data_IF_895033156462
#
_entry.id   IF_895033156462
#
_cell.length_a   1.000
_cell.length_b   1.000
_cell.length_c   1.000
_cell.angle_alpha   90.00
_cell.angle_beta   90.00
_cell.angle_gamma   90.00
#
_symmetry.space_group_name_H-M   'P 1'
#
loop_
_entity.id
_entity.type
_entity.pdbx_description
1 polymer ?
#
# COMPACT_ATOMS: atom_id res chain seq x y z
N UNK A 1 7.62 19.53 12.27
CA UNK A 1 6.20 19.02 12.36
C UNK A 1 5.25 20.43 12.04
N UNK A 2 4.31 19.80 11.09
CA UNK A 2 3.45 20.16 10.58
C UNK A 2 2.13 20.64 11.14
N UNK A 3 1.39 21.33 10.92
CA UNK A 3 -0.08 21.35 11.76
C UNK A 3 -1.03 21.71 10.50
N UNK A 4 -2.06 20.92 10.27
CA UNK A 4 -3.37 21.63 8.99
C UNK A 4 -4.26 22.05 10.04
N UNK A 5 -4.52 23.40 9.73
CA UNK A 5 -5.20 24.39 10.03
C UNK A 5 -6.78 23.95 9.61
N UNK A 6 -7.92 23.04 9.92
CA UNK A 6 -9.29 23.28 8.90
C UNK A 6 -10.87 23.70 9.60
N UNK A 7 -11.50 23.99 9.13
CA UNK A 7 -12.61 24.23 9.38
C UNK A 7 -13.91 23.03 10.48
N UNK A 8 -14.11 23.27 12.18
CA UNK A 8 -14.75 22.25 12.19
C UNK A 8 -15.98 21.96 11.29
N UNK A 9 -16.34 20.90 11.19
CA UNK A 9 -17.48 20.43 10.42
C UNK A 9 -18.21 19.90 11.63
N UNK A 10 -19.61 19.94 11.72
CA UNK A 10 -20.44 19.06 12.52
C UNK A 10 -20.75 18.14 11.65
N UNK A 11 -20.36 16.79 12.02
CA UNK A 11 -20.88 15.77 11.36
C UNK A 11 -21.93 15.08 11.93
N UNK A 12 -23.11 14.81 11.30
CA UNK A 12 -24.02 14.43 11.97
C UNK A 12 -24.52 12.81 11.21
N UNK A 13 -24.29 11.95 10.64
CA UNK A 13 -23.99 10.61 9.72
C UNK A 13 -22.81 10.59 8.89
N UNK A 14 -22.09 9.29 10.08
CA UNK A 14 -20.99 8.87 9.25
C UNK A 14 -21.01 7.23 8.94
N UNK A 15 -20.33 7.34 7.80
CA UNK A 15 -20.37 6.32 6.81
C UNK A 15 -19.31 5.83 6.34
N UNK A 16 -18.95 4.75 5.22
CA UNK A 16 -17.55 4.38 5.04
C UNK A 16 -17.98 4.44 3.46
N UNK A 17 -16.56 4.68 2.79
CA UNK A 17 -16.62 4.09 1.43
C UNK A 17 -15.31 4.19 0.83
N UNK A 18 -15.53 3.47 0.22
CA UNK A 18 -13.89 3.08 -0.55
C UNK A 18 -14.10 3.02 -2.05
N UNK A 19 -12.99 2.87 -2.73
CA UNK A 19 -12.99 2.38 -4.20
C UNK A 19 -11.12 1.38 -4.02
N UNK A 20 -11.56 0.26 -4.52
CA UNK A 20 -10.07 -0.52 -4.59
C UNK A 20 -10.26 -1.30 -5.76
N UNK A 21 -8.76 -1.96 -6.06
CA UNK A 21 -9.16 -2.59 -7.25
C UNK A 21 -8.96 -4.24 -6.72
N UNK A 22 -10.22 -4.78 -7.57
CA UNK A 22 -10.80 -6.33 -6.97
C UNK A 22 -10.03 -7.13 -8.02
N UNK A 23 -9.36 -8.02 -7.74
CA UNK A 23 -8.90 -8.80 -8.50
C UNK A 23 -9.88 -10.26 -8.96
N UNK A 24 -10.79 -10.12 -8.29
CA UNK A 24 -11.76 -11.01 -8.90
C UNK A 24 -12.52 -10.57 -10.06
N UNK A 25 -13.27 -9.27 -9.99
CA UNK A 25 -13.58 -8.68 -10.89
C UNK A 25 -12.56 -8.10 -11.98
N UNK A 26 -11.59 -8.03 -11.65
CA UNK A 26 -10.80 -7.35 -12.20
C UNK A 26 -10.62 -6.10 -12.77
N UNK A 27 -11.37 -5.24 -11.69
CA UNK A 27 -11.67 -3.77 -12.04
C UNK A 27 -11.97 -3.17 -10.72
N UNK A 28 -12.31 -1.46 -11.07
CA UNK A 28 -12.44 -0.74 -9.56
C UNK A 28 -13.81 -1.78 -9.12
N UNK A 29 -13.48 -2.18 -7.61
CA UNK A 29 -14.65 -1.94 -6.66
C UNK A 29 -15.01 -1.21 -6.02
N UNK A 30 -15.84 -0.23 -5.82
CA UNK A 30 -17.16 0.69 -4.80
C UNK A 30 -17.20 -0.23 -3.56
N UNK A 31 -17.01 -0.04 -2.74
CA UNK A 31 -17.20 -0.45 -1.08
C UNK A 31 -18.12 1.00 -0.74
N UNK A 32 -19.25 0.67 0.05
CA UNK A 32 -20.22 1.66 0.86
C UNK A 32 -20.65 0.95 1.94
N UNK A 33 -20.94 1.19 2.84
CA UNK A 33 -21.56 1.03 4.29
C UNK A 33 -22.16 2.04 5.21
N UNK A 34 -22.98 1.93 5.47
CA UNK A 34 -23.91 3.20 5.92
C UNK A 34 -23.86 3.52 7.52
N UNK A 35 -22.18 2.94 7.60
CA UNK A 35 -21.65 2.93 9.28
C UNK A 35 -20.25 3.06 9.13
N UNK A 36 -19.75 4.35 9.39
CA UNK A 36 -18.47 4.65 9.57
C UNK A 36 -17.95 4.87 10.86
N UNK A 37 -16.60 5.54 10.78
CA UNK A 37 -15.79 5.61 12.02
C UNK A 37 -15.30 4.74 12.83
N UNK A 38 -15.19 3.40 12.43
CA UNK A 38 -14.50 1.92 13.02
C UNK A 38 -14.21 1.61 11.63
N UNK A 39 -13.31 0.18 11.94
CA UNK A 39 -12.62 -0.87 10.81
C UNK A 39 -13.68 -1.30 9.95
N UNK A 40 -13.64 -0.95 8.81
CA UNK A 40 -14.79 -1.58 7.99
C UNK A 40 -14.41 -3.45 7.95
N UNK A 41 -13.15 -3.75 8.16
CA UNK A 41 -12.91 -5.52 8.39
C UNK A 41 -13.74 -5.76 9.64
N UNK A 42 -13.79 -5.28 10.72
CA UNK A 42 -14.67 -5.38 11.97
C UNK A 42 -16.08 -5.52 11.18
N UNK A 43 -16.96 -4.27 10.84
CA UNK A 43 -17.79 -4.25 10.00
C UNK A 43 -18.29 -5.68 9.03
N UNK A 44 -17.42 -6.09 7.95
CA UNK A 44 -17.26 -6.94 7.33
C UNK A 44 -17.73 -8.43 7.90
N UNK A 45 -16.61 -8.44 9.24
CA UNK A 45 -17.19 -10.17 9.92
C UNK A 45 -18.15 -9.76 10.80
N UNK A 46 -19.00 -8.35 11.85
CA UNK A 46 -19.97 -8.89 12.03
C UNK A 46 -21.12 -7.95 11.72
N UNK A 47 -21.19 -7.59 10.22
CA UNK A 47 -22.65 -7.20 10.12
C UNK A 47 -22.62 -6.80 8.22
N UNK A 48 -22.14 -7.89 7.85
CA UNK A 48 -21.51 -7.84 6.41
C UNK A 48 -23.05 -7.53 5.43
N UNK A 49 -24.47 -7.28 5.69
CA UNK A 49 -25.16 -6.90 5.19
C UNK A 49 -25.50 -5.40 5.22
N UNK A 50 -24.18 -4.84 6.00
CA UNK A 50 -24.72 -3.18 6.11
C UNK A 50 -23.78 -2.46 4.88
N UNK A 51 -23.09 -3.25 3.96
CA UNK A 51 -21.68 -3.03 3.26
C UNK A 51 -22.39 -3.81 1.78
N UNK A 52 -22.50 -2.50 0.76
CA UNK A 52 -22.60 -2.72 -0.37
C UNK A 52 -21.36 -3.04 -1.18
N UNK A 53 -21.25 -3.75 -2.06
CA UNK A 53 -19.87 -3.82 -3.01
C UNK A 53 -20.50 -3.39 -4.52
N UNK A 54 -19.94 -2.29 -4.88
CA UNK A 54 -20.44 -2.19 -6.58
C UNK A 54 -19.38 -1.99 -7.65
N UNK A 55 -18.99 -3.23 -8.32
CA UNK A 55 -18.18 -3.60 -9.64
C UNK A 55 -18.19 -2.49 -10.64
N UNK A 56 -16.89 -2.11 -11.03
CA UNK A 56 -17.30 -0.68 -11.87
C UNK A 56 -16.83 -1.10 -13.44
N UNK A 57 -17.28 -1.13 -14.37
CA UNK A 57 -16.55 -1.47 -15.95
C UNK A 57 -16.19 -0.45 -16.33
N UNK A 58 -14.16 -0.93 -16.46
CA UNK A 58 -12.96 -0.21 -16.52
C UNK A 58 -13.46 0.53 -18.03
N UNK A 59 -14.26 0.25 -19.16
CA UNK A 59 -14.40 0.53 -20.38
C UNK A 59 -15.51 1.89 -20.67
N UNK A 60 -16.88 1.02 -19.45
CA UNK A 60 -17.88 2.01 -19.32
C UNK A 60 -17.88 3.29 -18.71
N UNK A 61 -16.65 2.86 -17.33
CA UNK A 61 -16.81 3.85 -16.36
C UNK A 61 -17.58 3.67 -15.17
N UNK A 62 -17.73 4.45 -14.21
CA UNK A 62 -19.13 4.39 -13.24
C UNK A 62 -20.66 5.22 -14.10
N UNK A 63 -21.11 4.37 -14.05
CA UNK A 63 -22.73 5.05 -14.70
C UNK A 63 -23.80 5.86 -13.19
N UNK A 64 -24.71 6.02 -13.71
CA UNK A 64 -25.36 6.82 -12.78
C UNK A 64 -26.31 5.69 -12.26
N UNK A 65 -26.37 4.89 -13.10
CA UNK A 65 -27.05 3.39 -11.91
C UNK A 65 -26.29 3.20 -11.23
N UNK A 66 -25.01 3.15 -11.48
CA UNK A 66 -24.07 2.30 -10.27
C UNK A 66 -23.85 3.26 -8.99
N UNK A 67 -23.36 4.32 -9.46
CA UNK A 67 -23.27 5.98 -8.31
C UNK A 67 -24.84 5.85 -7.21
N UNK A 68 -25.91 5.72 -7.85
CA UNK A 68 -26.99 5.36 -7.23
C UNK A 68 -26.71 4.19 -6.38
N UNK A 69 -27.16 2.83 -7.33
CA UNK A 69 -26.52 1.53 -5.69
C UNK A 69 -25.72 2.79 -4.64
N UNK A 70 -24.38 3.15 -4.93
CA UNK A 70 -23.60 3.56 -3.73
C UNK A 70 -24.18 4.16 -2.91
N UNK A 71 -25.00 4.97 -3.75
CA UNK A 71 -25.38 6.17 -2.83
C UNK A 71 -26.56 5.40 -1.68
N UNK A 72 -27.56 4.63 -2.29
CA UNK A 72 -28.54 3.90 -1.74
C UNK A 72 -27.76 2.85 -0.15
N UNK A 73 -26.18 2.30 -0.76
CA UNK A 73 -26.04 1.54 0.33
C UNK A 73 -25.37 2.58 1.33
N UNK A 74 -24.70 3.76 0.92
CA UNK A 74 -24.77 4.61 2.41
C UNK A 74 -25.97 5.48 3.12
N UNK A 75 -26.57 5.66 2.59
CA UNK A 75 -28.04 5.35 2.89
C UNK A 75 -28.03 7.05 3.57
N UNK A 76 -27.52 8.18 2.91
CA UNK A 76 -27.70 9.28 3.45
C UNK A 76 -29.22 9.90 4.00
N UNK A 77 -29.12 10.46 4.97
CA UNK A 77 -30.41 11.08 5.87
C UNK A 77 -30.87 12.33 5.03
N UNK A 78 -29.64 13.54 5.26
CA UNK A 78 -30.23 14.78 4.89
C UNK A 78 -30.11 15.14 3.61
N UNK A 79 -28.91 14.59 2.85
CA UNK A 79 -28.22 15.16 1.66
C UNK A 79 -28.84 14.67 0.33
N UNK A 80 -28.90 15.67 -0.65
CA UNK A 80 -29.49 15.83 -1.34
C UNK A 80 -29.20 14.31 -2.51
N UNK A 81 -29.76 13.67 -3.02
CA UNK A 81 -28.96 12.20 -3.48
C UNK A 81 -28.61 12.70 -4.92
N UNK A 82 -29.23 13.38 -5.54
CA UNK A 82 -28.43 13.69 -7.05
C UNK A 82 -26.88 14.58 -6.43
N UNK A 83 -26.92 15.23 -4.91
CA UNK A 83 -25.52 15.56 -5.13
C UNK A 83 -24.28 14.46 -4.30
N UNK A 84 -25.23 13.84 -3.65
CA UNK A 84 -24.84 12.46 -3.48
C UNK A 84 -24.07 11.72 -4.44
N UNK A 85 -24.84 11.60 -5.34
CA UNK A 85 -24.44 10.17 -6.82
C UNK A 85 -23.47 11.03 -7.27
N UNK A 86 -23.52 12.73 -7.79
CA UNK A 86 -22.58 13.24 -8.58
C UNK A 86 -20.42 13.37 -7.57
N UNK A 87 -21.06 13.11 -6.27
CA UNK A 87 -19.80 13.55 -5.45
C UNK A 87 -19.35 11.67 -5.62
N UNK A 88 -19.81 10.58 -5.77
CA UNK A 88 -19.66 9.62 -6.12
C UNK A 88 -19.05 9.40 -7.41
N UNK A 89 -19.48 10.14 -8.39
CA UNK A 89 -18.60 9.77 -10.06
C UNK A 89 -17.38 10.71 -9.51
N UNK A 90 -17.47 11.93 -9.03
CA UNK A 90 -16.47 12.71 -8.91
C UNK A 90 -15.28 12.06 -7.70
N UNK A 91 -15.32 11.16 -6.90
CA UNK A 91 -14.68 10.48 -6.26
C UNK A 91 -14.06 9.02 -7.04
N UNK A 92 -14.68 8.53 -7.74
CA UNK A 92 -14.35 7.34 -8.57
C UNK A 92 -13.02 8.22 -9.86
N UNK A 93 -14.15 9.56 -10.33
CA UNK A 93 -12.78 10.26 -10.79
C UNK A 93 -11.71 10.70 -11.05
N UNK A 94 -11.58 11.13 -9.03
CA UNK A 94 -9.98 11.24 -8.24
C UNK A 94 -9.42 9.54 -8.65
N UNK A 95 -9.94 8.80 -8.46
CA UNK A 95 -9.64 7.51 -8.33
C UNK A 95 -8.50 7.19 -9.58
N UNK A 96 -9.19 7.25 -10.24
CA UNK A 96 -8.98 7.50 -12.35
C UNK A 96 -7.79 7.61 -12.31
N UNK A 97 -8.00 9.28 -12.01
CA UNK A 97 -6.91 10.75 -12.89
C UNK A 97 -5.80 10.13 -11.82
N UNK A 98 -6.14 9.78 -10.48
CA UNK A 98 -4.73 9.64 -9.77
C UNK A 98 -3.88 8.33 -9.66
N UNK A 99 -4.62 7.58 -10.31
CA UNK A 99 -3.90 5.79 -10.18
C UNK A 99 -3.92 5.45 -8.81
N UNK A 100 -5.31 5.98 -8.53
CA UNK A 100 -5.04 4.85 -7.10
C UNK A 100 -5.07 3.49 -6.84
N UNK A 101 -4.46 3.09 -6.10
CA UNK A 101 -5.12 1.28 -5.61
C UNK A 101 -6.01 1.29 -4.83
N UNK A 102 -6.29 2.51 -3.91
CA UNK A 102 -7.14 2.41 -3.12
C UNK A 102 -7.46 4.43 -2.91
N UNK A 103 -8.92 4.47 -2.48
CA UNK A 103 -9.25 5.47 -1.76
C UNK A 103 -10.29 4.99 -0.98
N UNK A 104 -9.94 5.51 0.27
CA UNK A 104 -10.42 5.20 1.41
C UNK A 104 -11.28 6.46 2.28
N UNK A 105 -12.26 6.57 2.40
CA UNK A 105 -13.02 7.67 3.13
C UNK A 105 -13.71 7.06 4.28
N UNK A 106 -13.21 7.49 5.35
CA UNK A 106 -13.60 7.27 6.62
C UNK A 106 -13.65 7.73 7.90
N UNK A 107 -14.78 9.27 8.28
CA UNK A 107 -15.58 9.02 7.56
C UNK A 107 -16.05 9.82 6.10
N UNK A 108 -16.96 9.25 5.37
CA UNK A 108 -17.48 10.32 4.65
C UNK A 108 -18.99 10.79 5.06
N UNK A 109 -19.15 11.91 5.30
CA UNK A 109 -20.58 11.99 6.38
C UNK A 109 -21.23 13.19 5.69
N UNK A 110 -22.60 13.07 6.34
CA UNK A 110 -23.51 13.96 6.34
C UNK A 110 -22.73 15.52 7.32
N UNK A 111 -22.91 16.45 6.99
CA UNK A 111 -22.71 17.62 7.70
C UNK A 111 -24.06 18.41 8.28
N UNK A 112 -24.41 19.25 9.37
CA UNK A 112 -25.50 19.80 9.55
C UNK A 112 -26.42 20.21 8.52
N UNK A 113 -25.77 21.09 7.70
CA UNK A 113 -25.77 21.74 6.44
C UNK A 113 -26.80 20.96 5.34
N UNK A 114 -26.90 19.38 5.58
CA UNK A 114 -27.26 18.32 4.85
C UNK A 114 -26.13 18.19 3.86
N UNK A 115 -24.98 18.69 3.84
CA UNK A 115 -23.66 18.02 2.37
C UNK A 115 -23.18 16.95 3.06
N UNK A 116 -23.05 16.04 2.01
CA UNK A 116 -22.14 14.46 1.68
C UNK A 116 -20.32 15.44 1.86
N UNK A 117 -20.22 15.24 2.89
CA UNK A 117 -18.26 15.65 2.69
C UNK A 117 -17.22 14.15 2.93
N UNK A 118 -16.32 14.32 2.77
CA UNK A 118 -14.65 13.61 2.93
C UNK A 118 -14.67 13.89 4.02
N UNK A 119 -14.87 13.65 5.59
CA UNK A 119 -14.11 13.83 6.67
C UNK A 119 -12.53 13.61 6.75
N UNK A 120 -12.19 12.22 6.69
CA UNK A 120 -10.72 11.86 6.61
C UNK A 120 -11.01 11.01 5.17
N UNK A 121 -9.48 10.92 4.80
CA UNK A 121 -9.09 10.20 3.74
C UNK A 121 -7.91 9.47 3.36
N UNK A 122 -7.88 8.29 2.81
CA UNK A 122 -6.40 7.88 2.90
C UNK A 122 -6.53 7.02 1.17
N UNK A 123 -5.52 7.75 0.53
CA UNK A 123 -5.01 7.38 -0.65
C UNK A 123 -4.08 6.35 -0.63
N UNK A 124 -3.73 5.35 -1.33
CA UNK A 124 -2.38 4.46 -1.99
C UNK A 124 -2.55 4.63 -3.51
N UNK A 125 -1.21 4.94 -4.02
CA UNK A 125 -1.29 4.92 -5.38
C UNK A 125 -0.37 3.40 -5.87
N UNK A 126 -0.43 3.71 -7.00
CA UNK A 126 0.35 2.50 -7.66
C UNK A 126 1.72 2.91 -8.45
N UNK A 127 2.42 2.33 -7.76
CA UNK A 127 4.03 2.81 -8.22
C UNK A 127 4.12 2.71 -9.52
N UNK A 128 3.78 2.10 -10.70
CA UNK A 128 4.17 1.75 -11.51
C UNK A 128 3.16 2.89 -12.22
N UNK A 129 2.00 4.00 -12.03
CA UNK A 129 2.28 5.03 -12.05
C UNK A 129 2.99 5.72 -12.22
N UNK A 130 4.13 6.17 -11.31
CA UNK A 130 5.24 7.72 -11.25
C UNK A 130 5.36 7.64 -12.20
N UNK A 131 5.87 7.75 -13.11
CA UNK A 131 6.21 8.02 -14.40
C UNK A 131 5.33 9.19 -15.05
N UNK A 132 3.87 8.89 -15.14
CA UNK A 132 2.78 9.97 -15.14
C UNK A 132 2.12 10.99 -14.31
N UNK A 133 2.55 10.12 -12.93
CA UNK A 133 1.71 11.05 -11.78
C UNK A 133 3.14 11.79 -10.82
N UNK A 134 3.88 12.76 -11.54
CA UNK A 134 5.27 13.59 -11.04
C UNK A 134 4.81 14.32 -9.76
N UNK A 135 3.12 15.24 -9.62
CA UNK A 135 2.91 15.61 -8.56
C UNK A 135 2.49 14.75 -7.62
N UNK A 136 1.90 13.58 -8.04
CA UNK A 136 1.75 13.08 -6.40
C UNK A 136 3.02 12.37 -5.81
N UNK A 137 3.33 12.21 -6.69
CA UNK A 137 4.49 11.35 -6.49
C UNK A 137 5.84 12.49 -5.46
N UNK A 138 5.87 13.69 -5.86
CA UNK A 138 6.84 14.53 -5.17
C UNK A 138 6.11 15.30 -3.77
N UNK A 139 5.02 14.66 -3.41
CA UNK A 139 4.25 15.16 -2.37
C UNK A 139 5.09 13.63 -1.43
N UNK A 140 5.33 12.64 -1.76
CA UNK A 140 5.98 11.59 -1.13
C UNK A 140 6.56 11.85 0.17
N UNK A 141 6.34 12.17 1.40
CA UNK A 141 7.58 12.14 2.65
C UNK A 141 7.98 10.85 3.27
N UNK A 142 9.78 10.48 3.03
CA UNK A 142 9.93 9.40 3.19
C UNK A 142 10.61 9.31 4.84
N UNK A 143 10.23 10.58 5.66
CA UNK A 143 10.35 10.55 7.10
C UNK A 143 9.33 10.04 7.70
N UNK A 144 7.95 9.29 7.39
CA UNK A 144 7.27 8.80 8.04
C UNK A 144 7.35 7.24 7.65
N UNK A 145 8.39 6.83 6.75
CA UNK A 145 8.77 5.54 6.13
C UNK A 145 10.05 4.88 6.91
N UNK A 146 10.30 3.51 6.70
CA UNK A 146 11.38 2.77 7.57
C UNK A 146 12.61 4.02 6.46
N UNK A 147 13.37 4.16 7.39
CA UNK A 147 14.58 4.59 6.89
C UNK A 147 15.42 3.22 5.80
N UNK A 148 15.46 2.52 6.45
CA UNK A 148 16.01 1.08 5.72
C UNK A 148 15.31 0.72 4.10
N UNK A 149 14.33 1.08 4.07
CA UNK A 149 13.44 1.10 2.91
C UNK A 149 13.13 2.09 2.01
N UNK A 150 13.49 3.44 2.49
CA UNK A 150 14.19 4.60 1.59
C UNK A 150 15.39 4.67 0.94
N UNK A 151 16.06 3.92 2.16
CA UNK A 151 17.34 3.79 1.63
C UNK A 151 17.34 2.64 0.64
N UNK A 152 16.58 1.56 0.68
CA UNK A 152 16.59 0.43 0.43
C UNK A 152 16.16 0.95 -1.49
N UNK A 153 14.78 1.66 -1.89
CA UNK A 153 14.19 1.98 -3.02
C UNK A 153 15.53 3.01 -4.02
N UNK A 154 16.43 4.27 -3.50
CA UNK A 154 17.30 4.37 -3.64
C UNK A 154 18.18 3.65 -4.43
N UNK A 155 18.42 2.62 -3.71
CA UNK A 155 19.32 1.72 -4.54
C UNK A 155 19.23 0.47 -5.77
N UNK A 156 17.34 0.63 -5.87
CA UNK A 156 16.62 -0.49 -6.56
C UNK A 156 16.37 -1.52 -6.22
N UNK A 157 16.34 -1.81 -4.95
CA UNK A 157 16.36 -2.74 -4.24
C UNK A 157 14.68 -2.77 -3.55
N UNK A 158 14.16 -3.88 -3.46
CA UNK A 158 12.80 -3.81 -2.99
C UNK A 158 12.84 -4.42 -1.60
N UNK A 159 13.21 -3.36 -0.24
CA UNK A 159 12.99 -4.40 0.80
C UNK A 159 11.79 -4.03 2.14
N UNK A 160 11.83 -5.01 2.85
CA UNK A 160 10.35 -4.66 3.70
C UNK A 160 11.36 -5.23 4.90
N UNK A 161 10.71 -4.34 6.17
CA UNK A 161 11.48 -4.63 7.71
C UNK A 161 10.29 -5.56 8.06
N UNK A 162 10.91 -6.54 8.94
CA UNK A 162 10.00 -7.28 10.17
C UNK A 162 10.96 -7.65 11.22
N UNK A 163 10.62 -8.15 12.32
CA UNK A 163 10.51 -8.11 13.49
C UNK A 163 11.69 -9.25 13.96
N UNK A 164 12.52 -9.74 12.99
CA UNK A 164 13.41 -11.18 13.22
C UNK A 164 15.07 -10.57 13.36
N UNK A 165 15.30 -12.08 13.33
CA UNK A 165 17.44 -11.99 13.82
C UNK A 165 17.99 -12.11 12.42
N UNK A 166 17.23 -12.86 11.60
CA UNK A 166 18.28 -13.76 10.42
C UNK A 166 17.53 -12.52 9.05
N UNK A 167 18.17 -12.06 8.61
CA UNK A 167 18.87 -11.05 7.60
C UNK A 167 18.56 -11.86 6.43
N UNK A 168 17.44 -11.37 5.08
CA UNK A 168 17.44 -12.48 3.75
C UNK A 168 18.14 -11.50 2.61
N UNK A 169 18.75 -11.95 2.03
CA UNK A 169 18.79 -11.44 0.30
C UNK A 169 19.04 -12.63 -0.70
N UNK A 170 17.42 -11.95 -1.38
CA UNK A 170 17.87 -13.29 -2.44
C UNK A 170 17.33 -12.48 -3.99
N UNK A 171 17.44 -13.22 -5.32
CA UNK A 171 16.73 -12.78 -6.08
C UNK A 171 15.74 -13.41 -6.49
N UNK A 172 14.37 -12.33 -6.77
CA UNK A 172 13.17 -13.03 -6.83
C UNK A 172 12.25 -12.54 -6.03
N UNK A 173 11.36 -12.03 -6.05
CA UNK A 173 10.38 -11.87 -4.95
C UNK A 173 9.48 -13.09 -4.20
N UNK A 174 9.31 -14.20 -5.56
CA UNK A 174 8.79 -15.69 -4.81
C UNK A 174 9.71 -16.69 -4.42
N UNK A 175 10.86 -15.77 -4.24
CA UNK A 175 11.76 -17.16 -3.69
C UNK A 175 12.17 -16.52 -2.26
N UNK A 176 12.45 -15.11 -2.29
CA UNK A 176 12.32 -14.13 -1.19
C UNK A 176 11.38 -14.64 -0.15
N UNK A 177 9.54 -14.82 -0.22
CA UNK A 177 8.97 -15.06 0.73
C UNK A 177 9.32 -16.81 0.65
N UNK A 178 9.54 -17.24 -0.15
CA UNK A 178 9.75 -19.05 0.05
C UNK A 178 11.06 -19.13 1.44
N UNK A 179 11.67 -18.25 1.14
CA UNK A 179 13.13 -18.17 1.95
C UNK A 179 12.95 -17.73 3.64
N UNK A 180 12.10 -16.83 3.54
CA UNK A 180 11.23 -16.46 4.81
C UNK A 180 10.88 -17.30 5.65
N UNK A 181 9.72 -18.11 5.08
CA UNK A 181 8.88 -19.48 5.10
C UNK A 181 10.08 -20.44 5.73
N UNK A 182 10.91 -20.76 4.88
CA UNK A 182 11.65 -21.70 5.19
C UNK A 182 12.92 -21.60 6.40
N UNK A 183 13.14 -20.06 6.95
CA UNK A 183 13.97 -20.25 8.05
C UNK A 183 12.69 -20.36 9.34
N UNK A 184 11.31 -19.39 8.80
CA UNK A 184 10.42 -19.33 9.95
C UNK A 184 10.37 -21.23 9.97
N UNK A 185 10.51 -22.02 9.60
CA UNK A 185 9.79 -23.39 9.49
C UNK A 185 11.19 -24.19 10.17
N UNK A 186 11.79 -23.80 10.00
CA UNK A 186 12.69 -24.41 10.91
C UNK A 186 13.20 -23.72 12.28
N UNK A 187 12.44 -22.57 12.93
CA UNK A 187 12.56 -21.67 14.44
C UNK A 187 12.97 -20.78 14.03
N UNK A 188 13.72 -20.07 13.03
CA UNK A 188 14.10 -19.04 12.89
C UNK A 188 13.49 -17.80 12.52
N UNK A 189 13.35 -16.42 12.71
CA UNK A 189 13.05 -15.42 12.98
C UNK A 189 13.45 -14.17 11.58
N UNK A 190 13.08 -14.39 10.15
CA UNK A 190 13.27 -13.55 9.55
C UNK A 190 13.29 -12.09 9.79
N UNK A 191 14.54 -11.34 9.33
CA UNK A 191 14.35 -10.26 10.27
C UNK A 191 14.16 -9.05 8.49
N UNK A 192 13.89 -9.60 7.53
CA UNK A 192 13.16 -8.95 6.03
C UNK A 192 13.07 -9.71 5.13
N UNK A 193 12.04 -9.46 4.64
CA UNK A 193 12.43 -9.53 2.86
C UNK A 193 13.15 -8.71 2.30
N UNK A 194 13.66 -8.85 1.34
CA UNK A 194 14.81 -8.44 0.34
C UNK A 194 14.64 -9.19 -1.05
N UNK A 195 14.37 -8.33 -2.11
CA UNK A 195 14.60 -8.95 -3.35
C UNK A 195 15.75 -7.82 -4.22
N UNK A 196 16.86 -8.56 -4.61
CA UNK A 196 17.90 -7.54 -5.26
C UNK A 196 17.56 -7.78 -6.85
N UNK A 197 16.30 -8.24 -7.24
CA UNK A 197 16.16 -8.85 -8.97
C UNK A 197 17.33 -9.25 -9.41
N UNK A 198 16.86 -9.73 -10.14
CA UNK A 198 16.97 -11.13 -11.80
C UNK A 198 18.92 -10.57 -11.90
N UNK A 199 19.20 -9.37 -12.26
CA UNK A 199 20.18 -8.74 -13.03
C UNK A 199 21.46 -7.49 -11.35
N UNK A 200 21.17 -8.15 -10.60
CA UNK A 200 21.62 -7.11 -9.43
C UNK A 200 23.05 -7.06 -9.52
N UNK A 201 23.65 -5.89 -9.45
CA UNK A 201 24.96 -5.51 -9.71
C UNK A 201 26.04 -5.70 -8.45
N UNK A 202 27.12 -5.50 -8.07
CA UNK A 202 27.93 -5.37 -7.56
C UNK A 202 27.22 -4.52 -6.41
N UNK A 203 27.34 -3.46 -6.59
CA UNK A 203 27.19 -2.04 -6.05
C UNK A 203 25.52 -2.29 -5.48
N UNK A 204 24.68 -2.96 -5.54
CA UNK A 204 23.56 -3.20 -5.17
C UNK A 204 23.34 -4.23 -3.99
N UNK A 205 24.44 -5.14 -4.12
CA UNK A 205 24.59 -6.61 -3.78
C UNK A 205 25.85 -5.45 -1.87
N UNK A 206 26.41 -4.96 -2.43
CA UNK A 206 26.89 -3.90 -1.48
C UNK A 206 26.29 -3.09 -0.77
N UNK A 207 25.19 -2.47 -1.10
CA UNK A 207 23.98 -1.70 -0.37
C UNK A 207 23.21 -2.80 0.66
N UNK A 208 22.71 -3.46 -0.70
CA UNK A 208 22.35 -4.58 0.17
C UNK A 208 22.61 -4.86 1.69
N UNK A 209 23.98 -5.39 1.58
CA UNK A 209 24.32 -5.96 3.19
C UNK A 209 24.55 -4.51 4.04
N UNK A 210 25.10 -3.45 3.17
CA UNK A 210 24.51 -1.99 4.89
C UNK A 210 23.35 -2.10 5.07
N UNK A 211 22.37 -2.39 3.96
CA UNK A 211 20.90 -1.97 4.93
C UNK A 211 20.41 -3.26 5.98
N UNK A 212 21.07 -4.61 5.54
CA UNK A 212 21.08 -5.83 6.45
C UNK A 212 21.86 -5.53 7.88
N UNK A 213 23.15 -4.97 7.73
CA UNK A 213 23.62 -4.95 8.90
C UNK A 213 23.50 -3.54 9.66
N UNK A 214 22.98 -2.69 9.04
CA UNK A 214 22.18 -1.67 9.69
C UNK A 214 21.65 -1.48 10.78
N UNK A 215 20.59 -2.89 10.42
CA UNK A 215 20.08 -3.25 11.90
C UNK A 215 20.51 -3.91 12.69
N UNK A 216 20.28 -3.36 14.13
CA UNK A 216 20.84 -4.70 15.32
C UNK A 216 20.41 -5.52 15.89
N UNK A 217 19.25 -5.85 14.97
CA UNK A 217 18.43 -6.94 15.37
C UNK A 217 19.04 -8.27 14.83
N UNK A 218 20.02 -7.74 13.30
CA UNK A 218 19.89 -9.19 12.92
C UNK A 218 21.35 -9.81 13.07
N UNK A 219 21.63 -10.94 13.25
CA UNK A 219 22.66 -12.04 13.82
C UNK A 219 22.85 -12.63 12.86
N UNK A 220 22.95 -12.95 12.14
CA UNK A 220 22.87 -13.79 10.49
C UNK A 220 21.88 -13.20 9.64
N UNK A 221 22.84 -13.71 8.60
CA UNK A 221 22.22 -13.14 7.18
C UNK A 221 22.48 -14.80 6.27
N UNK A 222 21.03 -14.82 5.74
CA UNK A 222 20.78 -16.00 4.45
C UNK A 222 20.79 -14.99 3.36
N UNK A 223 22.17 -15.66 2.68
CA UNK A 223 21.74 -14.96 0.93
C UNK A 223 21.23 -16.82 0.09
N UNK A 224 20.11 -16.41 -0.53
CA UNK A 224 20.18 -17.64 -1.22
C UNK A 224 19.64 -17.09 -2.62
N UNK A 225 20.19 -17.47 -3.62
CA UNK A 225 20.92 -16.68 -4.65
C UNK A 225 20.40 -18.04 -5.98
N UNK A 226 19.53 -17.82 -6.51
CA UNK A 226 19.34 -18.93 -7.46
C UNK A 226 19.98 -18.87 -8.70
N UNK A 227 20.58 -19.09 -9.89
CA UNK A 227 21.14 -19.08 -10.77
C UNK A 227 20.61 -18.81 -11.82
N UNK A 228 20.74 -17.84 -13.00
CA UNK A 228 19.99 -17.64 -14.06
C UNK A 228 20.99 -16.87 -14.83
N UNK A 229 20.40 -15.73 -15.17
CA UNK A 229 20.95 -14.73 -16.34
C UNK A 229 21.87 -14.02 -15.29
N UNK A 230 21.67 -13.69 -13.83
CA UNK A 230 22.53 -13.85 -12.80
C UNK A 230 24.75 -14.73 -12.65
N UNK A 231 24.92 -13.88 -13.12
CA UNK A 231 26.52 -14.81 -12.76
C UNK A 231 26.95 -14.83 -11.33
N UNK A 232 27.07 -15.94 -10.68
CA UNK A 232 27.74 -16.36 -9.32
C UNK A 232 28.79 -15.83 -8.94
N UNK A 233 29.77 -15.77 -9.91
CA UNK A 233 30.95 -14.90 -9.66
C UNK A 233 30.87 -13.51 -9.50
N UNK A 234 30.06 -12.90 -9.78
CA UNK A 234 29.89 -11.58 -9.73
C UNK A 234 29.26 -11.04 -8.05
N UNK A 235 28.03 -11.98 -8.04
CA UNK A 235 27.47 -11.92 -6.33
C UNK A 235 28.17 -12.52 -5.55
N UNK A 236 29.26 -13.23 -5.43
CA UNK A 236 29.90 -14.00 -5.12
C UNK A 236 31.33 -12.71 -4.57
N UNK A 237 31.74 -11.85 -5.66
CA UNK A 237 32.65 -11.02 -5.25
C UNK A 237 31.97 -9.81 -4.87
N UNK A 238 30.65 -9.41 -5.10
CA UNK A 238 30.08 -8.70 -3.85
C UNK A 238 29.96 -8.87 -2.31
N UNK A 239 30.00 -10.12 -1.88
CA UNK A 239 29.26 -10.63 -0.60
C UNK A 239 30.57 -10.02 -0.37
N UNK A 240 32.21 -10.92 -0.97
CA UNK A 240 33.40 -10.89 -0.02
C UNK A 240 33.60 -9.02 0.04
N UNK A 241 33.27 -8.38 -1.08
CA UNK A 241 33.85 -6.87 -0.63
C UNK A 241 33.02 -6.13 -0.11
N UNK A 242 31.17 -6.35 0.20
CA UNK A 242 30.66 -6.17 1.27
C UNK A 242 31.06 -6.14 2.52
N UNK A 243 31.64 -7.31 2.66
CA UNK A 243 32.07 -8.20 4.36
C UNK A 243 33.31 -7.26 4.60
N UNK A 244 34.07 -6.51 3.65
CA UNK A 244 35.01 -5.68 3.93
C UNK A 244 34.63 -4.26 4.21
N UNK A 245 33.86 -3.63 4.13
CA UNK A 245 32.94 -2.45 4.28
C UNK A 245 31.94 -2.53 5.10
N UNK A 246 31.69 -3.46 5.32
CA UNK A 246 30.19 -3.38 6.69
C UNK A 246 31.03 -4.14 7.93
N UNK A 247 30.56 -3.08 8.87
CA UNK A 247 30.61 -3.96 10.27
C UNK A 247 30.22 -5.61 10.61
N UNK A 248 30.77 -5.95 11.42
CA UNK A 248 30.65 -7.97 11.70
C UNK A 248 29.24 -7.52 12.34
N UNK A 249 28.55 -8.31 12.43
CA UNK A 249 27.33 -8.70 13.00
C UNK A 249 27.65 -9.00 14.35
#
# INVERSE_FOLDING_TARGET
TQVYLCEKLSLVNEMYFAITLDRNSAGPLIIACRKGGTSIEDLAEKYPDMIIKVPVDVFNGITDEDAAKVVDGLAPKGADRNDCIEQVKKLYELFCKSDCTLLEINPIAETADNKLVAADAKLNFDDNAAFRQKEIFALRDPSQEDPREVTAAKADLNYIGLEGEIGCMVNGAGLAMATMDIIKLHGGTPANFLDVGGNASEGQVVEAFKILTSDEKVKAILVNIFGGIMKCDVIASGIVNAAKHVRSL
#
